data_IF_028093666976
#
_entry.id   IF_028093666976
#
_cell.length_a   1.000
_cell.length_b   1.000
_cell.length_c   1.000
_cell.angle_alpha   90.00
_cell.angle_beta   90.00
_cell.angle_gamma   90.00
#
_symmetry.space_group_name_H-M   'P 1'
#
loop_
_entity.id
_entity.type
_entity.pdbx_description
1 polymer ?
#
# COMPACT_ATOMS: atom_id res chain seq x y z
N UNK A 1 -3.82 21.96 43.07
CA UNK A 1 -5.08 21.80 42.17
C UNK A 1 -3.71 22.32 41.05
N UNK A 2 -3.59 20.70 40.40
CA UNK A 2 -2.69 20.58 38.91
C UNK A 2 -3.78 20.68 37.83
N UNK A 3 -3.86 21.29 36.74
CA UNK A 3 -4.39 21.91 35.89
C UNK A 3 -4.03 20.79 35.03
N UNK A 4 -5.19 19.79 34.48
CA UNK A 4 -4.63 19.01 33.63
C UNK A 4 -5.28 19.75 32.60
N UNK A 5 -3.96 20.18 31.54
CA UNK A 5 -4.38 20.56 29.98
C UNK A 5 -5.41 19.44 29.57
N UNK A 6 -6.73 19.76 29.40
CA UNK A 6 -7.46 19.21 28.18
C UNK A 6 -6.34 18.81 26.70
N UNK A 7 -6.05 17.74 26.78
CA UNK A 7 -5.86 17.08 25.63
C UNK A 7 -5.74 17.76 24.09
N UNK A 8 -5.47 18.53 24.01
CA UNK A 8 -5.24 18.84 22.56
C UNK A 8 -5.86 18.14 21.19
N UNK A 9 -7.08 18.30 20.56
CA UNK A 9 -7.77 17.24 19.56
C UNK A 9 -6.49 17.12 18.69
N UNK A 10 -5.95 16.26 18.45
CA UNK A 10 -4.81 15.35 17.40
C UNK A 10 -5.40 16.24 15.90
N UNK A 11 -4.86 17.45 15.79
CA UNK A 11 -5.30 17.89 14.73
C UNK A 11 -5.12 16.86 13.34
N UNK A 12 -6.32 16.36 12.60
CA UNK A 12 -6.08 15.70 11.47
C UNK A 12 -4.64 16.29 10.61
N UNK A 13 -4.07 15.47 9.84
CA UNK A 13 -3.06 15.72 9.00
C UNK A 13 -3.45 16.43 7.84
N UNK A 14 -3.11 18.09 7.67
CA UNK A 14 -3.37 18.94 6.61
C UNK A 14 -4.34 18.42 5.44
N UNK A 15 -5.15 19.00 4.65
CA UNK A 15 -5.84 18.47 3.23
C UNK A 15 -4.53 18.17 2.73
N UNK A 16 -3.70 19.03 2.64
CA UNK A 16 -2.81 18.69 1.62
C UNK A 16 -1.93 17.32 1.47
N UNK A 17 -1.31 17.00 3.16
CA UNK A 17 -0.89 15.41 2.69
C UNK A 17 -2.00 14.25 2.83
N UNK A 18 -3.17 14.33 3.07
CA UNK A 18 -3.86 13.48 2.45
C UNK A 18 -4.39 13.21 0.61
N UNK A 19 -4.00 14.18 0.01
CA UNK A 19 -3.71 14.01 -1.33
C UNK A 19 -2.43 13.74 -1.76
N UNK A 20 -1.25 13.96 -0.98
CA UNK A 20 -0.40 12.90 -1.41
C UNK A 20 -0.47 11.58 -1.16
N UNK A 21 -1.02 11.38 -0.12
CA UNK A 21 -1.29 9.74 0.51
C UNK A 21 -1.81 9.20 -0.33
N UNK A 22 -3.25 9.65 -1.20
CA UNK A 22 -4.20 9.26 -1.92
C UNK A 22 -3.57 8.97 -3.43
N UNK A 23 -2.89 10.21 -3.92
CA UNK A 23 -2.01 10.28 -5.30
C UNK A 23 -1.15 9.17 -5.38
N UNK A 24 -0.80 8.60 -3.63
CA UNK A 24 0.63 7.29 -3.55
C UNK A 24 -0.18 6.35 -4.03
N UNK A 25 -1.50 6.32 -3.29
CA UNK A 25 -2.19 4.86 -3.30
C UNK A 25 -2.89 4.60 -4.84
N UNK A 26 -3.15 5.78 -5.58
CA UNK A 26 -3.81 5.76 -7.00
C UNK A 26 -2.21 5.56 -7.44
N UNK A 27 -1.13 5.71 -7.56
CA UNK A 27 0.33 5.15 -8.37
C UNK A 27 0.13 3.90 -7.77
N UNK A 28 0.25 3.23 -6.89
CA UNK A 28 0.62 2.17 -6.17
C UNK A 28 -0.06 1.05 -7.03
N UNK A 29 -1.45 1.83 -7.14
CA UNK A 29 -2.86 0.55 -7.50
C UNK A 29 -2.05 0.30 -9.18
N UNK A 30 -1.89 2.01 -10.02
CA UNK A 30 -1.61 2.03 -11.11
C UNK A 30 -0.50 1.09 -11.69
N UNK A 31 0.82 0.84 -10.56
CA UNK A 31 2.46 -0.01 -11.16
C UNK A 31 1.77 -1.09 -10.99
N UNK A 32 0.83 -1.91 -9.68
CA UNK A 32 0.60 -3.38 -9.69
C UNK A 32 -0.12 -3.65 -10.91
N UNK A 33 -0.98 -2.94 -11.29
CA UNK A 33 -1.51 -3.14 -12.77
C UNK A 33 -0.84 -3.49 -13.62
N UNK A 34 -0.18 -2.30 -13.93
CA UNK A 34 1.48 -2.60 -15.20
C UNK A 34 2.22 -3.61 -15.04
N UNK A 35 2.24 -3.90 -13.67
CA UNK A 35 3.00 -5.36 -13.55
C UNK A 35 1.92 -6.47 -13.61
N UNK A 36 1.18 -6.50 -13.47
CA UNK A 36 -0.05 -7.57 -13.79
C UNK A 36 -0.18 -8.02 -15.35
N UNK A 37 -0.42 -6.70 -16.19
CA UNK A 37 -0.36 -6.50 -17.43
C UNK A 37 0.79 -7.59 -18.11
N UNK A 38 2.47 -6.53 -17.36
CA UNK A 38 3.85 -6.67 -18.14
C UNK A 38 4.05 -8.63 -18.03
N UNK A 39 3.60 -8.98 -16.62
CA UNK A 39 3.82 -10.20 -16.43
C UNK A 39 2.83 -11.10 -17.17
N UNK A 40 1.63 -10.99 -17.70
CA UNK A 40 0.94 -12.06 -18.89
C UNK A 40 1.47 -11.76 -20.08
N UNK A 41 2.27 -10.55 -20.62
CA UNK A 41 2.42 -10.57 -21.45
C UNK A 41 4.23 -11.21 -22.09
N UNK A 42 4.77 -11.37 -20.86
CA UNK A 42 5.77 -12.18 -20.66
C UNK A 42 5.90 -13.58 -20.82
N UNK A 43 4.80 -13.70 -20.05
CA UNK A 43 4.07 -15.24 -19.84
C UNK A 43 4.73 -15.86 -18.09
N UNK A 44 5.13 -14.64 -17.50
CA UNK A 44 5.30 -15.02 -15.96
C UNK A 44 4.29 -14.97 -15.44
N UNK A 45 3.86 -15.96 -14.63
CA UNK A 45 2.24 -15.61 -13.61
C UNK A 45 2.76 -15.17 -12.25
N UNK A 46 2.05 -14.16 -12.07
CA UNK A 46 2.28 -13.95 -10.52
C UNK A 46 1.51 -14.81 -9.58
N UNK A 47 1.68 -15.45 -8.29
CA UNK A 47 1.37 -15.93 -7.67
C UNK A 47 0.10 -15.87 -7.16
N UNK A 48 -0.69 -14.56 -7.08
CA UNK A 48 -2.17 -14.18 -7.10
C UNK A 48 -3.26 -14.91 -8.34
N UNK A 49 -2.40 -14.49 -9.77
CA UNK A 49 -2.78 -14.67 -11.09
C UNK A 49 -3.08 -16.22 -11.15
N UNK A 50 -1.88 -16.84 -11.04
CA UNK A 50 -1.72 -18.16 -11.73
C UNK A 50 -1.20 -18.18 -13.13
N UNK A 51 -0.63 -19.29 -13.62
CA UNK A 51 -0.28 -19.30 -15.07
C UNK A 51 -1.27 -19.05 -15.93
N UNK A 52 -1.43 -19.00 -17.03
CA UNK A 52 -2.58 -18.58 -18.13
C UNK A 52 -3.12 -20.03 -18.23
N UNK A 53 -2.30 -21.20 -18.28
CA UNK A 53 -2.84 -22.60 -18.48
C UNK A 53 -3.62 -22.89 -17.08
N UNK A 54 -3.76 -22.81 -16.34
CA UNK A 54 -4.08 -22.56 -14.60
C UNK A 54 -4.12 -21.73 -13.95
N UNK A 55 -5.41 -20.80 -14.00
CA UNK A 55 -5.46 -19.96 -13.54
C UNK A 55 -5.71 -19.82 -12.11
N UNK A 56 -5.34 -18.91 -11.32
CA UNK A 56 -5.49 -18.73 -9.61
C UNK A 56 -6.90 -18.79 -9.27
N UNK A 57 -7.32 -19.52 -7.84
CA UNK A 57 -8.94 -19.01 -8.02
C UNK A 57 -8.98 -17.61 -7.69
N UNK A 58 -10.05 -17.26 -7.94
CA UNK A 58 -10.27 -15.93 -8.12
C UNK A 58 -10.22 -15.12 -6.48
N UNK A 59 -10.36 -15.75 -5.54
CA UNK A 59 -10.43 -15.78 -3.89
C UNK A 59 -8.63 -14.86 -4.15
N UNK A 60 -7.72 -15.74 -4.91
CA UNK A 60 -6.42 -14.89 -4.85
C UNK A 60 -5.86 -13.61 -4.99
N UNK A 61 -6.58 -13.23 -6.47
CA UNK A 61 -6.79 -11.69 -7.05
C UNK A 61 -7.48 -10.82 -5.79
N UNK A 62 -8.42 -11.03 -4.92
CA UNK A 62 -8.63 -10.29 -3.96
C UNK A 62 -7.73 -9.61 -2.97
N UNK A 63 -6.66 -10.22 -2.64
CA UNK A 63 -5.51 -10.26 -1.68
C UNK A 63 -4.70 -8.83 -2.54
N UNK A 64 -3.76 -8.54 -3.51
CA UNK A 64 -3.79 -7.58 -4.31
C UNK A 64 -5.16 -5.74 -4.32
N UNK A 65 -6.18 -6.23 -4.41
CA UNK A 65 -6.90 -5.94 -4.53
C UNK A 65 -7.71 -4.76 -3.10
N UNK A 66 -7.46 -5.83 -2.06
CA UNK A 66 -7.65 -5.60 -0.12
C UNK A 66 -6.30 -5.06 0.09
N UNK A 67 -5.12 -5.31 -0.44
CA UNK A 67 -3.98 -4.66 0.05
C UNK A 67 -3.93 -3.34 -0.37
N UNK A 68 -4.46 -2.65 -1.51
CA UNK A 68 -4.47 -1.15 -1.82
C UNK A 68 -5.35 -0.95 -1.29
N UNK A 69 -6.56 -1.29 -1.85
CA UNK A 69 -7.82 -0.74 -1.78
C UNK A 69 -7.97 -0.56 -0.06
N UNK A 70 -7.95 -1.14 0.43
CA UNK A 70 -7.90 -1.01 2.05
C UNK A 70 -7.28 0.55 2.86
N UNK A 71 -6.00 0.93 2.10
CA UNK A 71 -5.47 2.43 2.50
C UNK A 71 -5.82 3.05 1.54
N UNK A 72 -6.56 3.17 0.27
CA UNK A 72 -6.81 3.99 -0.92
C UNK A 72 -8.50 3.94 0.06
N UNK A 73 -9.35 3.42 0.71
CA UNK A 73 -10.45 3.52 0.92
C UNK A 73 -10.28 4.44 2.44
N UNK A 74 -9.30 4.16 3.43
CA UNK A 74 -9.15 4.78 4.46
C UNK A 74 -8.42 6.46 4.10
N UNK A 75 -7.95 6.27 3.44
CA UNK A 75 -7.46 7.64 3.18
C UNK A 75 -8.49 8.86 2.79
N UNK A 76 -9.75 7.66 2.36
CA UNK A 76 -11.36 8.79 1.85
C UNK A 76 -11.93 9.39 3.18
N UNK A 77 -12.19 8.18 4.50
CA UNK A 77 -12.85 7.88 5.32
C UNK A 77 -12.28 8.14 6.70
N UNK A 78 -11.20 7.96 7.00
CA UNK A 78 -10.56 8.07 8.30
C UNK A 78 -9.05 8.91 8.25
N UNK A 79 -9.14 9.97 8.62
CA UNK A 79 -7.60 10.73 8.12
C UNK A 79 -6.73 10.64 9.77
N UNK A 80 -7.16 9.93 10.56
CA UNK A 80 -6.20 9.65 12.09
C UNK A 80 -5.63 8.31 11.94
N UNK A 81 -6.44 7.70 10.89
CA UNK A 81 -5.54 5.70 10.37
C UNK A 81 -5.09 5.86 9.25
N UNK A 82 -4.76 6.89 8.51
CA UNK A 82 -4.11 7.04 7.26
C UNK A 82 -2.30 6.47 7.41
N UNK A 83 -2.08 7.05 8.34
CA UNK A 83 -0.35 6.62 8.63
C UNK A 83 -0.62 5.04 8.96
N UNK A 84 -1.36 4.17 10.24
CA UNK A 84 -1.26 2.95 10.18
C UNK A 84 -1.97 2.32 9.33
N UNK A 85 -3.04 2.47 8.84
CA UNK A 85 -3.07 1.62 7.57
C UNK A 85 -2.67 1.70 6.21
N UNK A 86 -1.62 2.85 6.11
CA UNK A 86 -0.85 3.05 4.78
C UNK A 86 0.21 1.85 5.34
N UNK A 87 0.77 2.30 6.26
CA UNK A 87 2.21 1.28 6.63
C UNK A 87 1.70 -0.29 6.70
N UNK A 88 0.48 -0.78 7.51
CA UNK A 88 0.27 -1.87 7.15
C UNK A 88 0.10 -2.48 5.40
N UNK A 89 -0.52 -1.17 4.55
CA UNK A 89 -0.67 -2.01 3.46
C UNK A 89 0.78 -1.97 2.90
N UNK A 90 1.42 -1.28 3.50
CA UNK A 90 2.83 -1.42 2.47
C UNK A 90 3.90 -2.58 2.64
N UNK A 91 3.61 -2.98 4.09
CA UNK A 91 4.47 -3.90 5.10
C UNK A 91 3.25 -5.50 4.22
N UNK A 92 2.34 -5.45 3.82
CA UNK A 92 1.48 -6.40 3.33
C UNK A 92 1.91 -6.97 2.01
N UNK A 93 2.47 -5.76 1.24
CA UNK A 93 2.70 -5.51 -0.11
C UNK A 93 4.00 -6.13 -0.16
N UNK A 94 5.00 -5.90 0.32
CA UNK A 94 6.58 -6.47 0.52
C UNK A 94 6.13 -7.75 0.85
N UNK A 95 5.57 -8.39 2.19
CA UNK A 95 5.38 -10.08 2.39
C UNK A 95 4.66 -10.33 1.42
N UNK A 96 3.65 -9.92 0.25
CA UNK A 96 3.24 -10.73 -0.91
C UNK A 96 4.04 -11.10 -1.96
N UNK A 97 5.24 -9.98 -1.77
CA UNK A 97 6.29 -10.08 -2.98
C UNK A 97 7.45 -11.36 -2.70
N UNK A 98 7.40 -12.11 -1.40
CA UNK A 98 8.33 -13.12 -0.80
C UNK A 98 7.71 -14.39 -2.00
N UNK A 99 6.85 -14.82 -2.12
CA UNK A 99 6.37 -15.78 -2.85
C UNK A 99 6.57 -15.58 -4.52
N UNK A 100 6.82 -14.82 -4.73
CA UNK A 100 7.49 -14.78 -6.22
C UNK A 100 9.09 -14.42 -6.51
N UNK A 101 9.76 -14.41 -5.25
CA UNK A 101 11.22 -14.18 -5.55
C UNK A 101 11.96 -15.94 -5.84
N UNK A 102 11.06 -16.66 -5.38
CA UNK A 102 11.46 -18.32 -6.21
C UNK A 102 11.15 -18.89 -7.48
N UNK A 103 10.49 -17.81 -8.17
CA UNK A 103 9.67 -18.50 -9.30
C UNK A 103 9.89 -17.45 -9.82
N UNK A 104 9.77 -16.06 -9.88
CA UNK A 104 9.73 -14.98 -10.84
C UNK A 104 10.70 -13.59 -10.26
N UNK A 105 12.00 -13.80 -10.22
CA UNK A 105 12.53 -12.44 -9.53
C UNK A 105 11.86 -11.34 -10.21
N UNK A 106 11.91 -11.06 -11.30
CA UNK A 106 11.77 -9.64 -12.03
C UNK A 106 10.06 -9.20 -11.44
N UNK A 107 9.44 -10.35 -10.78
CA UNK A 107 8.23 -9.92 -10.67
C UNK A 107 7.97 -9.41 -8.99
N UNK A 108 9.02 -10.21 -8.51
CA UNK A 108 9.21 -9.71 -7.35
C UNK A 108 10.30 -8.51 -6.63
N UNK A 109 10.81 -8.04 -7.25
CA UNK A 109 11.71 -7.20 -7.53
C UNK A 109 10.93 -5.78 -7.59
N UNK A 110 9.55 -5.92 -8.42
CA UNK A 110 8.84 -4.47 -8.90
C UNK A 110 7.66 -4.55 -7.82
N UNK A 111 7.38 -5.66 -7.42
CA UNK A 111 6.46 -5.70 -6.63
C UNK A 111 7.16 -5.04 -4.74
N UNK A 112 8.16 -5.25 -4.76
CA UNK A 112 9.36 -4.57 -3.64
C UNK A 112 9.75 -3.36 -3.76
N UNK A 113 10.16 -3.10 -4.73
CA UNK A 113 10.40 -1.32 -4.89
C UNK A 113 8.88 -0.85 -5.04
N UNK A 114 8.02 -0.76 -5.38
CA UNK A 114 6.53 -0.29 -5.60
C UNK A 114 6.15 -0.22 -3.56
N UNK A 115 6.21 -1.29 -3.15
CA UNK A 115 6.28 -1.62 -1.74
C UNK A 115 6.77 -0.87 -0.42
N UNK A 116 8.69 -0.57 -0.83
CA UNK A 116 9.34 -0.09 -0.53
C UNK A 116 8.82 1.66 -0.56
N UNK A 117 8.23 2.46 -1.99
CA UNK A 117 7.78 3.83 -2.52
C UNK A 117 6.78 4.26 -1.21
N UNK A 118 5.55 2.89 -0.95
CA UNK A 118 4.47 2.96 -0.33
C UNK A 118 4.75 3.37 1.34
N UNK A 119 6.05 2.37 1.54
CA UNK A 119 6.29 2.39 3.16
C UNK A 119 7.41 3.85 3.19
N UNK A 120 7.85 4.69 2.25
CA UNK A 120 8.89 5.66 2.67
C UNK A 120 7.56 7.06 2.80
N UNK A 121 6.46 6.66 1.72
CA UNK A 121 5.57 7.73 1.97
C UNK A 121 4.67 7.48 2.97
N UNK A 122 4.52 6.60 3.37
CA UNK A 122 4.02 5.96 4.95
C UNK A 122 4.78 6.66 6.22
N UNK A 123 5.84 6.50 6.37
CA UNK A 123 7.36 7.18 7.12
C UNK A 123 6.93 8.65 6.91
N UNK A 124 6.63 9.39 5.78
CA UNK A 124 7.33 10.89 5.53
C UNK A 124 5.55 11.57 6.31
N UNK A 125 4.11 10.61 6.26
CA UNK A 125 3.15 11.14 6.74
C UNK A 125 3.36 11.31 8.44
N UNK A 126 3.91 9.85 8.77
CA UNK A 126 3.99 9.33 10.18
C UNK A 126 5.06 11.10 10.67
N UNK A 127 6.16 11.43 10.04
CA UNK A 127 7.07 12.01 10.67
C UNK A 127 5.96 13.74 10.46
N UNK A 128 5.45 13.98 9.34
CA UNK A 128 4.83 14.79 9.52
C UNK A 128 4.17 15.27 10.73
N UNK A 129 3.22 14.42 10.94
CA UNK A 129 2.37 13.84 12.27
C UNK A 129 2.68 13.99 13.62
N UNK A 130 4.34 13.58 13.52
CA UNK A 130 4.94 14.24 14.83
C UNK A 130 5.85 15.22 15.07
N UNK A 131 5.57 15.90 13.71
CA UNK A 131 6.52 17.09 14.02
C UNK A 131 5.18 18.62 14.01
N UNK A 132 4.01 18.64 13.78
CA UNK A 132 2.67 19.15 14.45
C UNK A 132 2.02 18.86 15.31
N UNK A 133 2.20 17.76 16.20
CA UNK A 133 2.28 17.64 16.96
C UNK A 133 2.89 18.51 18.70
#
# INVERSE_FOLDING_TARGET
MSFEAPASPARPPSDGWRTVAFITWIGVLASVLAVTISSRTIGRSIWWLGPSSNPAPVFYLLIPILIIGTPLFVTMRRPERIVRVGLMGSVALLISAMPDMGSNSAIAIAIITIGLAALASSIALLLVLRKYR
#
